data_IF_203929551691
#
_entry.id   IF_203929551691
#
_cell.length_a   1.000
_cell.length_b   1.000
_cell.length_c   1.000
_cell.angle_alpha   90.00
_cell.angle_beta   90.00
_cell.angle_gamma   90.00
#
_symmetry.space_group_name_H-M   'P 1'
#
loop_
_entity.id
_entity.type
_entity.pdbx_description
1 polymer ?
#
# COMPACT_ATOMS: atom_id res chain seq x y z
N UNK A 1 -21.70 -18.85 18.91
CA UNK A 1 -20.68 -20.12 18.73
C UNK A 1 -20.94 -20.79 17.10
N UNK A 2 -20.19 -20.80 16.43
CA UNK A 2 -19.99 -22.09 14.77
C UNK A 2 -20.02 -20.35 14.09
N UNK A 3 -19.56 -19.87 13.77
CA UNK A 3 -19.63 -18.60 13.42
C UNK A 3 -18.26 -18.62 12.22
N UNK A 4 -17.22 -19.41 12.52
CA UNK A 4 -16.03 -18.85 12.58
C UNK A 4 -15.26 -20.45 12.28
N UNK A 5 -14.55 -20.81 11.35
CA UNK A 5 -13.93 -22.27 11.48
C UNK A 5 -12.41 -21.96 11.95
N UNK A 6 -12.01 -20.50 12.13
CA UNK A 6 -10.85 -19.74 12.99
C UNK A 6 -10.94 -19.28 13.98
N UNK A 7 -10.53 -19.67 15.21
CA UNK A 7 -10.34 -18.95 16.75
C UNK A 7 -9.62 -17.24 16.24
N UNK A 8 -8.46 -16.96 15.71
CA UNK A 8 -7.82 -16.01 16.01
C UNK A 8 -9.11 -15.27 14.27
N UNK A 9 -9.83 -15.27 13.84
CA UNK A 9 -10.22 -14.89 12.50
C UNK A 9 -11.81 -14.84 13.01
N UNK A 10 -12.07 -15.09 14.16
CA UNK A 10 -13.72 -15.26 14.60
C UNK A 10 -13.64 -13.64 15.14
N UNK A 11 -14.18 -13.15 13.89
CA UNK A 11 -14.46 -11.34 14.18
C UNK A 11 -15.59 -11.02 14.91
N UNK A 12 -16.30 -11.55 14.45
CA UNK A 12 -18.07 -11.45 15.45
C UNK A 12 -17.49 -11.40 17.15
N UNK A 13 -16.83 -13.03 17.77
CA UNK A 13 -16.59 -12.70 18.85
C UNK A 13 -15.37 -11.65 19.00
N UNK A 14 -14.61 -11.43 18.16
CA UNK A 14 -13.62 -10.18 18.43
C UNK A 14 -14.51 -8.85 18.91
N UNK A 15 -14.89 -8.93 17.94
CA UNK A 15 -16.45 -7.29 18.38
C UNK A 15 -17.19 -7.54 19.41
N UNK A 16 -17.60 -8.62 19.63
CA UNK A 16 -18.43 -9.05 21.14
C UNK A 16 -17.61 -8.67 22.03
N UNK A 17 -16.13 -9.18 22.21
CA UNK A 17 -15.26 -9.20 23.17
C UNK A 17 -14.99 -7.51 23.61
N UNK A 18 -14.86 -6.69 22.18
CA UNK A 18 -14.74 -5.52 22.47
C UNK A 18 -16.02 -4.38 22.90
N UNK A 19 -17.38 -4.89 22.62
CA UNK A 19 -18.47 -4.65 22.79
C UNK A 19 -18.42 -4.83 24.90
N UNK A 20 -18.59 -5.85 24.99
CA UNK A 20 -19.08 -6.01 26.08
C UNK A 20 -18.01 -6.16 27.55
N UNK A 21 -16.31 -5.70 26.89
CA UNK A 21 -15.08 -5.17 27.31
C UNK A 21 -14.52 -4.04 27.32
N UNK A 22 -15.17 -2.73 26.82
CA UNK A 22 -14.42 -1.85 26.34
C UNK A 22 -13.13 -1.31 25.75
N UNK A 23 -13.70 -1.97 24.65
CA UNK A 23 -12.69 -2.52 23.37
C UNK A 23 -11.44 -3.18 23.77
N UNK A 24 -11.70 -4.40 24.71
CA UNK A 24 -10.38 -4.96 24.94
C UNK A 24 -10.03 -6.52 23.75
N UNK A 25 -9.08 -6.61 23.66
CA UNK A 25 -9.08 -7.54 22.67
C UNK A 25 -8.94 -9.04 23.43
N UNK A 26 -9.34 -9.83 22.55
CA UNK A 26 -10.01 -11.64 22.45
C UNK A 26 -8.39 -12.03 23.70
N UNK A 27 -7.58 -11.43 22.70
CA UNK A 27 -6.14 -12.27 22.92
C UNK A 27 -4.88 -10.74 23.05
N UNK A 28 -3.85 -10.77 23.28
CA UNK A 28 -2.58 -9.89 23.55
C UNK A 28 -3.23 -9.20 22.38
N UNK A 29 -3.17 -7.94 22.38
CA UNK A 29 -3.41 -6.74 21.19
C UNK A 29 -1.76 -6.40 21.07
N UNK A 30 -1.29 -5.72 19.63
CA UNK A 30 -0.36 -5.53 18.78
C UNK A 30 -0.30 -4.03 19.35
N UNK A 31 0.07 -3.75 21.09
CA UNK A 31 0.04 -2.32 21.41
C UNK A 31 0.84 -1.42 20.29
N UNK A 32 2.28 -1.71 20.04
CA UNK A 32 2.73 -0.85 19.33
C UNK A 32 2.05 -0.70 17.90
N UNK A 33 1.57 -2.11 17.40
CA UNK A 33 1.36 -1.55 15.65
C UNK A 33 0.06 -0.55 15.87
N UNK A 34 -0.90 -0.59 16.58
CA UNK A 34 -1.94 0.12 17.34
C UNK A 34 -1.52 1.51 17.52
N UNK A 35 -0.65 1.95 18.65
CA UNK A 35 0.02 2.82 18.61
C UNK A 35 0.41 4.16 17.28
N UNK A 36 0.93 3.46 16.29
CA UNK A 36 1.85 4.14 15.37
C UNK A 36 0.27 4.34 14.39
N UNK A 37 -0.60 3.31 14.28
CA UNK A 37 -1.87 3.15 13.62
C UNK A 37 -2.47 4.80 13.97
N UNK A 38 -2.60 5.19 15.43
CA UNK A 38 -3.40 5.96 15.53
C UNK A 38 -2.89 7.48 15.44
N UNK A 39 -1.33 6.87 15.53
CA UNK A 39 -0.86 8.47 14.96
C UNK A 39 -0.86 8.55 13.43
N UNK A 40 -1.01 7.80 12.66
CA UNK A 40 -1.46 7.54 10.88
C UNK A 40 -2.85 8.03 11.00
N UNK A 41 -3.22 7.80 11.66
CA UNK A 41 -4.67 8.93 12.11
C UNK A 41 -4.38 9.90 12.13
N UNK A 42 -4.03 10.57 13.00
CA UNK A 42 -3.73 11.60 13.22
C UNK A 42 -3.33 12.35 12.27
N UNK A 43 -2.02 12.31 11.25
CA UNK A 43 -1.50 12.95 10.20
C UNK A 43 -2.02 12.83 9.15
N UNK A 44 -3.45 11.65 8.93
CA UNK A 44 -4.21 11.58 7.62
C UNK A 44 -5.33 13.07 8.29
N UNK A 45 -5.73 13.38 9.11
CA UNK A 45 -6.48 14.59 9.46
C UNK A 45 -5.48 15.62 9.46
N UNK A 46 -4.44 15.94 10.02
CA UNK A 46 -3.78 16.95 9.50
C UNK A 46 -3.23 17.37 8.10
N UNK A 47 -2.90 16.51 7.26
CA UNK A 47 -2.43 16.92 5.87
C UNK A 47 -4.21 16.76 5.51
N UNK A 48 -5.02 17.00 5.54
CA UNK A 48 -6.47 17.15 5.45
C UNK A 48 -6.98 15.77 4.52
N UNK A 49 -7.22 15.51 5.67
CA UNK A 49 -8.10 13.51 4.97
C UNK A 49 -7.68 13.20 3.83
N UNK A 50 -8.73 12.53 3.47
CA UNK A 50 -8.20 10.89 2.59
C UNK A 50 -8.44 11.98 1.58
N UNK A 51 -9.32 13.02 1.21
CA UNK A 51 -9.33 13.94 -0.53
C UNK A 51 -8.01 14.65 -0.55
N UNK A 52 -6.94 15.06 0.40
CA UNK A 52 -6.21 15.81 0.08
C UNK A 52 -4.90 14.66 -0.27
N UNK A 53 -5.21 13.28 0.26
CA UNK A 53 -4.36 12.22 0.41
C UNK A 53 -3.96 11.65 -0.86
N UNK A 54 -5.70 11.36 -1.91
CA UNK A 54 -5.89 11.00 -2.79
C UNK A 54 -5.34 12.13 -3.77
N UNK A 55 -5.96 13.18 -3.83
CA UNK A 55 -4.73 14.47 -4.88
C UNK A 55 -3.31 14.19 -4.72
N UNK A 56 -2.56 14.16 -3.78
CA UNK A 56 -0.89 13.73 -3.60
C UNK A 56 -1.00 12.59 -4.79
N UNK A 57 -1.76 11.12 -4.16
CA UNK A 57 -1.16 9.88 -4.71
C UNK A 57 -1.52 10.25 -5.82
N UNK A 58 -2.68 10.62 -6.82
CA UNK A 58 -3.30 11.07 -8.13
C UNK A 58 -1.62 11.56 -8.82
N UNK A 59 -1.42 12.77 -8.29
CA UNK A 59 -0.71 13.83 -8.58
C UNK A 59 0.91 12.99 -8.87
N UNK A 60 0.89 12.07 -8.15
CA UNK A 60 2.20 11.48 -7.90
C UNK A 60 2.21 10.38 -8.94
N UNK A 61 1.26 9.55 -8.91
CA UNK A 61 1.12 8.50 -10.22
C UNK A 61 1.30 9.11 -11.30
N UNK A 62 0.47 10.15 -11.98
CA UNK A 62 0.20 10.60 -12.98
C UNK A 62 2.01 11.39 -13.36
N UNK A 63 2.66 11.79 -12.56
CA UNK A 63 4.19 12.33 -12.79
C UNK A 63 4.67 11.44 -13.54
N UNK A 64 4.90 9.93 -12.46
CA UNK A 64 5.53 9.01 -12.00
C UNK A 64 5.28 8.25 -13.75
N UNK A 65 3.94 8.21 -14.68
CA UNK A 65 3.79 7.59 -15.52
C UNK A 65 4.04 8.35 -17.08
N UNK A 66 3.89 9.55 -16.53
CA UNK A 66 4.16 10.65 -17.78
C UNK A 66 5.57 10.39 -17.85
N UNK A 67 7.16 10.86 -16.63
CA UNK A 67 8.19 10.61 -16.68
C UNK A 67 9.07 9.14 -17.26
N UNK A 68 8.27 7.91 -16.95
CA UNK A 68 8.28 6.96 -17.44
C UNK A 68 7.96 6.30 -18.74
N UNK A 69 6.78 6.99 -19.35
CA UNK A 69 6.83 6.62 -20.72
C UNK A 69 7.65 7.94 -21.56
N UNK A 70 8.26 9.29 -21.25
CA UNK A 70 8.99 9.82 -21.66
C UNK A 70 10.74 9.08 -22.03
N UNK A 71 10.68 8.23 -20.50
CA UNK A 71 11.81 7.45 -20.81
C UNK A 71 11.81 5.68 -21.62
N UNK A 72 11.00 5.72 -22.55
CA UNK A 72 10.76 4.58 -22.73
C UNK A 72 10.12 3.67 -22.45
N UNK A 73 9.49 3.42 -21.27
CA UNK A 73 8.14 2.59 -20.47
C UNK A 73 6.87 2.62 -20.97
N UNK A 74 6.37 0.84 -20.71
CA UNK A 74 5.05 1.25 -21.22
C UNK A 74 4.40 0.59 -19.80
N UNK A 75 3.09 1.41 -19.58
CA UNK A 75 2.19 0.71 -18.49
C UNK A 75 1.95 -0.24 -18.99
N UNK A 76 1.51 -1.48 -18.09
CA UNK A 76 0.69 -2.70 -18.31
C UNK A 76 -0.91 -2.14 -19.05
N UNK A 77 -1.38 -1.40 -18.13
CA UNK A 77 -2.66 -1.17 -18.45
C UNK A 77 -3.07 -0.02 -18.96
N UNK A 78 -4.58 0.40 -19.50
CA UNK A 78 -4.56 1.83 -19.96
C UNK A 78 -4.58 2.75 -19.33
N UNK A 79 -4.53 4.13 -19.02
CA UNK A 79 -4.83 5.02 -17.77
C UNK A 79 -6.37 5.37 -16.91
N UNK A 80 -7.36 4.77 -18.26
CA UNK A 80 -8.36 4.64 -17.40
C UNK A 80 -8.63 3.82 -16.52
N UNK A 81 -7.82 2.98 -16.04
CA UNK A 81 -7.55 1.28 -15.30
C UNK A 81 -6.75 1.53 -14.03
N UNK A 82 -6.35 2.40 -13.89
CA UNK A 82 -5.09 3.27 -13.51
C UNK A 82 -5.57 3.41 -12.08
N UNK A 83 -5.21 2.80 -10.62
CA UNK A 83 -5.54 3.34 -9.57
C UNK A 83 -3.98 4.34 -9.21
N UNK A 84 -4.45 5.29 -8.16
CA UNK A 84 -3.77 6.28 -7.61
C UNK A 84 -2.61 5.33 -7.16
N UNK A 85 -2.40 4.58 -6.60
CA UNK A 85 -0.99 3.53 -5.87
C UNK A 85 -0.03 3.05 -5.88
N UNK A 86 -0.51 2.60 -7.36
CA UNK A 86 0.82 1.82 -7.95
C UNK A 86 0.56 1.46 -9.17
N UNK A 87 1.71 1.58 -10.37
CA UNK A 87 1.60 1.02 -11.82
C UNK A 87 2.26 0.22 -12.11
N UNK A 88 1.60 -0.96 -12.75
CA UNK A 88 2.58 -2.31 -13.35
C UNK A 88 3.49 -1.69 -15.14
N UNK A 89 4.20 -1.73 -15.25
CA UNK A 89 5.08 -1.51 -16.36
C UNK A 89 5.59 -2.71 -16.79
N UNK A 90 5.76 -2.60 -18.20
CA UNK A 90 6.32 -4.01 -18.77
C UNK A 90 7.92 -3.97 -19.08
N UNK A 91 8.18 -4.71 -18.15
CA UNK A 91 9.57 -4.93 -18.44
C UNK A 91 10.68 -5.05 -19.83
N UNK A 92 11.70 -3.96 -19.91
CA UNK A 92 12.66 -4.20 -21.30
C UNK A 92 12.82 -5.18 -22.09
N UNK A 93 12.64 -5.43 -22.73
CA UNK A 93 12.78 -6.44 -24.23
C UNK A 93 14.14 -6.68 -24.23
N UNK A 94 15.01 -5.95 -23.90
CA UNK A 94 16.18 -5.95 -24.67
C UNK A 94 17.11 -7.38 -23.66
N UNK A 95 17.87 -7.77 -24.45
CA UNK A 95 18.18 -9.44 -24.33
C UNK A 95 19.54 -9.09 -22.78
N UNK A 96 20.03 -7.85 -22.50
CA UNK A 96 20.80 -7.37 -21.15
C UNK A 96 19.85 -7.80 -19.89
N UNK A 97 18.31 -7.29 -20.25
CA UNK A 97 17.66 -6.75 -19.41
C UNK A 97 17.42 -8.19 -17.95
N UNK A 98 17.99 -7.44 -16.61
CA UNK A 98 17.86 -8.32 -15.22
C UNK A 98 17.00 -7.40 -14.61
N UNK A 99 15.79 -7.70 -14.22
CA UNK A 99 15.58 -6.97 -13.30
C UNK A 99 15.77 -6.52 -11.80
N UNK A 100 16.49 -8.10 -11.17
CA UNK A 100 17.41 -8.18 -10.06
C UNK A 100 19.02 -6.47 -9.85
N UNK A 101 19.04 -6.46 -10.99
CA UNK A 101 20.50 -5.40 -11.94
C UNK A 101 20.14 -4.45 -11.96
N UNK A 102 18.17 -4.28 -12.63
CA UNK A 102 17.97 -3.02 -12.47
C UNK A 102 17.42 -2.26 -11.08
N UNK A 103 17.01 -3.24 -10.14
CA UNK A 103 16.56 -2.77 -8.80
C UNK A 103 18.02 -2.34 -7.94
N UNK A 104 18.66 -3.10 -7.43
CA UNK A 104 20.13 -2.71 -7.40
C UNK A 104 20.82 -1.11 -7.85
N UNK A 105 20.46 -0.88 -8.79
CA UNK A 105 20.89 0.30 -9.53
C UNK A 105 20.12 1.72 -8.53
N UNK A 106 18.67 1.05 -9.08
CA UNK A 106 17.87 2.22 -8.11
C UNK A 106 18.01 2.04 -6.62
N UNK A 107 18.19 1.51 -6.15
CA UNK A 107 18.34 0.74 -4.76
C UNK A 107 19.56 1.65 -4.55
N UNK A 108 21.12 1.80 -4.28
CA UNK A 108 21.98 2.21 -4.52
C UNK A 108 22.13 4.05 -4.84
N UNK A 109 21.10 4.45 -5.54
CA UNK A 109 20.35 5.95 -5.32
C UNK A 109 19.47 5.62 -4.21
N UNK A 110 19.06 5.10 -3.39
CA UNK A 110 17.89 5.44 -2.72
C UNK A 110 16.49 4.99 -3.11
N UNK A 111 16.14 4.29 -3.97
CA UNK A 111 14.87 4.35 -4.89
C UNK A 111 14.25 2.25 -4.72
N UNK A 112 13.81 1.72 -4.32
CA UNK A 112 12.87 0.83 -3.90
C UNK A 112 11.92 0.38 -4.56
N UNK A 113 12.46 0.08 -5.92
CA UNK A 113 10.71 -0.76 -6.65
C UNK A 113 10.36 -2.37 -6.59
N UNK A 114 9.16 -2.45 -6.76
CA UNK A 114 8.79 -3.94 -6.44
C UNK A 114 8.89 -4.60 -7.51
N UNK A 115 8.83 -5.73 -7.91
CA UNK A 115 8.64 -7.05 -8.68
C UNK A 115 6.95 -6.95 -9.15
N UNK A 116 7.03 -7.32 -10.72
CA UNK A 116 5.43 -7.54 -11.17
C UNK A 116 5.65 -9.38 -11.01
#
# INVERSE_FOLDING_TARGET
KGRSRSLSLDLYAQWRCMEDNHGKWRFTSPTHAVLAFAQALKELAQKGGVNARYQRYRNNQRRLVAGMRALGFRPLLDDSLHSPIITAFYSPDAPQYRFHTFYQKLKDQGFVIYPG
#
